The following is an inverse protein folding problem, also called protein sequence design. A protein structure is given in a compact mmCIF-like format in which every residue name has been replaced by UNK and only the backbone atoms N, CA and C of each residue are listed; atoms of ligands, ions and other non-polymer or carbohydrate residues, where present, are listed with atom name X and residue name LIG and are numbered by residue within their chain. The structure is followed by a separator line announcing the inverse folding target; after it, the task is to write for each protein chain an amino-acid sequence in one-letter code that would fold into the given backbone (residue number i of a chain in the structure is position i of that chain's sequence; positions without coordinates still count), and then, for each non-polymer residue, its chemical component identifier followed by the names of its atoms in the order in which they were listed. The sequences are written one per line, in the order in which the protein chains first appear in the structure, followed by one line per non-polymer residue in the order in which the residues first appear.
data_IF_545825254077
#
_entry.id   IF_545825254077
#
_cell.length_a   1.000
_cell.length_b   1.000
_cell.length_c   1.000
_cell.angle_alpha   90.00
_cell.angle_beta   90.00
_cell.angle_gamma   90.00
#
_symmetry.space_group_name_H-M   'P 1'
#
loop_
_entity.id
_entity.type
_entity.pdbx_description
1 polymer ?
#
# COMPACT_ATOMS: atom_id res chain seq x y z
N UNK A 1 -7.11 -8.89 32.05
CA UNK A 1 -8.11 -8.38 31.32
C UNK A 1 -9.35 -9.16 31.84
N UNK A 2 -9.69 -10.27 31.97
CA UNK A 2 -10.90 -11.65 32.39
C UNK A 2 -10.96 -11.15 33.98
N UNK A 3 -10.18 -10.80 34.85
CA UNK A 3 -10.27 -10.24 36.03
C UNK A 3 -11.39 -9.53 36.57
N UNK A 4 -11.13 -8.28 35.61
CA UNK A 4 -11.64 -7.18 35.79
C UNK A 4 -12.94 -7.29 34.90
N UNK A 5 -13.38 -8.01 33.90
CA UNK A 5 -14.42 -8.22 32.79
C UNK A 5 -14.78 -9.40 32.65
N UNK A 6 -15.72 -10.47 33.45
CA UNK A 6 -15.88 -11.63 33.88
C UNK A 6 -16.81 -11.73 32.91
N UNK A 7 -17.81 -11.14 32.97
CA UNK A 7 -18.34 -11.07 31.56
C UNK A 7 -17.88 -11.34 30.66
N UNK A 8 -17.08 -11.16 30.06
CA UNK A 8 -16.31 -11.63 28.99
C UNK A 8 -15.99 -13.21 28.67
N UNK A 9 -16.21 -13.63 29.86
CA UNK A 9 -15.30 -14.89 29.94
C UNK A 9 -16.00 -16.41 28.80
N UNK A 10 -15.29 -17.11 28.24
CA UNK A 10 -16.59 -18.28 27.72
C UNK A 10 -17.05 -17.45 26.12
N UNK A 11 -16.79 -15.93 25.78
CA UNK A 11 -17.21 -15.31 24.72
C UNK A 11 -16.18 -15.88 23.79
N UNK A 12 -16.34 -15.78 22.35
CA UNK A 12 -15.78 -15.49 21.35
C UNK A 12 -14.95 -14.36 20.91
N UNK A 13 -13.77 -14.13 20.36
CA UNK A 13 -13.28 -12.95 19.83
C UNK A 13 -14.45 -11.86 19.22
N UNK A 14 -15.06 -13.03 18.39
CA UNK A 14 -16.21 -11.62 17.81
C UNK A 14 -16.98 -11.57 18.64
N UNK A 15 -18.07 -12.27 19.38
CA UNK A 15 -18.62 -11.79 20.75
C UNK A 15 -17.94 -10.89 21.79
N UNK A 16 -16.52 -10.49 21.85
CA UNK A 16 -15.74 -9.86 22.64
C UNK A 16 -15.86 -8.35 21.55
N UNK A 17 -15.28 -8.22 20.43
CA UNK A 17 -15.19 -7.22 19.69
C UNK A 17 -16.76 -6.71 19.61
N UNK A 18 -17.75 -6.98 19.33
CA UNK A 18 -19.10 -6.62 19.70
C UNK A 18 -19.39 -5.83 20.71
N UNK A 19 -18.87 -6.79 21.83
CA UNK A 19 -19.52 -5.85 23.67
C UNK A 19 -17.97 -4.40 23.17
N UNK A 20 -16.90 -4.42 22.67
CA UNK A 20 -16.37 -3.23 22.66
C UNK A 20 -16.90 -2.24 21.37
N UNK A 21 -17.74 -2.93 20.26
CA UNK A 21 -18.02 -1.72 19.67
C UNK A 21 -19.32 -1.35 20.53
N UNK A 22 -20.17 -2.29 21.42
CA UNK A 22 -21.69 -2.13 21.75
C UNK A 22 -20.81 -0.67 23.44
N UNK A 23 -19.91 -0.92 23.73
CA UNK A 23 -19.38 0.36 24.87
C UNK A 23 -18.87 1.23 24.29
N UNK A 24 -18.53 1.50 23.18
CA UNK A 24 -18.06 2.45 22.46
C UNK A 24 -19.08 3.49 22.17
N UNK A 25 -19.92 3.30 21.23
CA UNK A 25 -21.00 3.13 20.89
C UNK A 25 -22.19 4.12 21.85
N UNK A 26 -22.43 3.41 23.14
CA UNK A 26 -23.12 3.12 24.03
C UNK A 26 -22.60 4.67 24.76
N UNK A 27 -21.38 4.82 24.50
CA UNK A 27 -21.04 6.05 24.90
C UNK A 27 -21.36 7.39 23.97
N UNK A 28 -21.94 7.19 23.13
CA UNK A 28 -21.78 8.07 21.67
C UNK A 28 -20.78 8.73 20.74
N UNK A 29 -19.43 7.37 20.91
CA UNK A 29 -18.47 7.76 20.25
C UNK A 29 -19.21 6.80 18.95
N UNK A 30 -18.45 7.43 17.73
CA UNK A 30 -18.32 6.94 16.40
C UNK A 30 -17.22 6.02 16.44
N UNK A 31 -17.76 4.35 15.75
CA UNK A 31 -16.23 3.95 15.56
C UNK A 31 -15.97 3.81 13.86
N UNK A 32 -14.72 3.42 13.34
CA UNK A 32 -14.72 3.04 12.59
C UNK A 32 -13.41 1.55 12.50
N UNK A 33 -14.49 0.60 11.63
CA UNK A 33 -13.43 -0.40 11.67
C UNK A 33 -12.72 -0.97 10.66
N UNK A 34 -11.07 -1.50 11.25
CA UNK A 34 -10.12 -1.13 10.15
C UNK A 34 -9.51 -2.66 10.23
N UNK A 35 -9.99 -3.53 9.03
CA UNK A 35 -8.91 -4.30 8.85
C UNK A 35 -7.35 -4.15 9.03
N UNK A 36 -6.84 -4.77 9.92
CA UNK A 36 -5.78 -4.28 10.21
C UNK A 36 -4.77 -5.55 10.13
N UNK A 37 -5.16 -6.63 10.14
CA UNK A 37 -4.67 -8.10 9.80
C UNK A 37 -5.15 -9.02 9.91
N UNK A 38 -4.94 -9.85 8.42
CA UNK A 38 -5.19 -11.44 8.41
C UNK A 38 -5.03 -12.04 10.08
N UNK A 39 -3.96 -12.09 10.14
CA UNK A 39 -3.46 -12.84 11.53
C UNK A 39 -3.60 -11.93 12.64
N UNK A 40 -3.77 -12.55 13.39
CA UNK A 40 -3.57 -11.94 15.48
C UNK A 40 -1.87 -11.96 15.81
N UNK A 41 -1.38 -11.45 14.98
CA UNK A 41 0.19 -10.74 15.11
C UNK A 41 0.51 -9.15 15.62
N UNK A 42 1.23 -8.80 15.25
CA UNK A 42 1.82 -6.98 15.14
C UNK A 42 2.43 -7.00 13.58
N UNK A 43 1.94 -6.12 13.38
CA UNK A 43 2.12 -5.39 11.67
C UNK A 43 3.45 -4.31 11.90
N UNK A 44 4.47 -3.53 11.13
CA UNK A 44 3.81 -3.55 9.60
C UNK A 44 5.14 -3.30 9.16
N UNK A 45 5.57 -4.12 9.33
CA UNK A 45 6.96 -4.63 8.21
C UNK A 45 6.55 -4.81 7.07
N UNK A 46 7.83 -5.01 6.27
CA UNK A 46 7.64 -5.72 4.84
C UNK A 46 8.07 -7.59 4.80
N UNK A 47 7.82 -8.07 5.82
CA UNK A 47 8.31 -9.29 6.34
C UNK A 47 7.13 -10.02 6.73
N UNK A 48 6.40 -9.48 7.75
CA UNK A 48 5.29 -9.74 8.50
C UNK A 48 3.94 -10.75 7.31
N UNK A 49 4.11 -10.56 6.61
CA UNK A 49 2.86 -11.73 5.24
C UNK A 49 1.71 -10.59 5.42
N UNK A 50 1.28 -9.58 6.30
CA UNK A 50 0.19 -8.86 6.40
C UNK A 50 0.46 -7.14 5.65
N UNK A 51 1.12 -7.13 4.73
CA UNK A 51 1.47 -5.91 3.64
C UNK A 51 0.25 -6.03 2.65
N UNK A 52 -0.36 -7.37 2.26
CA UNK A 52 -1.54 -6.77 1.11
C UNK A 52 -2.96 -7.37 1.75
N UNK A 53 -3.97 -7.15 0.56
CA UNK A 53 -5.01 -7.81 0.59
C UNK A 53 -5.24 -8.97 0.69
N UNK A 54 -4.42 -10.11 0.59
CA UNK A 54 -4.00 -11.65 0.50
C UNK A 54 -2.86 -11.90 1.13
N UNK A 55 -2.76 -13.02 1.80
CA UNK A 55 -1.51 -13.54 1.76
C UNK A 55 -1.44 -14.84 1.30
N UNK A 56 -0.42 -15.95 2.09
CA UNK A 56 -0.14 -16.83 1.52
C UNK A 56 -1.27 -18.22 2.12
N UNK A 57 -2.07 -17.67 3.04
CA UNK A 57 -3.28 -18.17 3.71
C UNK A 57 -4.33 -17.97 3.66
N UNK A 58 -4.69 -16.58 3.66
CA UNK A 58 -6.31 -15.59 3.47
C UNK A 58 -6.30 -15.31 1.80
N UNK A 59 -7.18 -15.61 1.06
CA UNK A 59 -7.03 -15.04 -0.51
C UNK A 59 -8.00 -13.77 -0.66
N UNK A 60 -7.56 -13.08 -1.87
CA UNK A 60 -8.61 -11.70 -1.62
C UNK A 60 -10.12 -11.81 -1.41
N UNK A 61 -10.30 -12.95 -2.00
CA UNK A 61 -11.96 -13.71 -1.80
C UNK A 61 -12.33 -13.41 -0.46
N UNK A 62 -11.69 -14.27 0.57
CA UNK A 62 -11.50 -14.18 2.27
C UNK A 62 -11.64 -12.50 2.19
N UNK A 63 -10.82 -12.10 2.19
CA UNK A 63 -10.51 -9.97 2.63
C UNK A 63 -12.11 -10.05 2.36
N UNK A 64 -12.78 -10.08 1.09
CA UNK A 64 -13.65 -9.45 0.40
C UNK A 64 -14.99 -9.79 1.58
N UNK A 65 -15.14 -11.32 1.22
CA UNK A 65 -15.62 -11.99 2.75
C UNK A 65 -16.28 -11.22 3.92
N UNK A 66 -15.10 -11.44 4.06
CA UNK A 66 -14.65 -10.58 5.58
C UNK A 66 -15.34 -9.34 5.80
N UNK A 67 -14.57 -8.18 4.76
CA UNK A 67 -15.49 -6.80 4.90
C UNK A 67 -16.47 -6.32 4.44
N UNK A 68 -17.55 -7.81 3.83
CA UNK A 68 -19.23 -7.53 3.20
C UNK A 68 -19.80 -8.01 4.75
N UNK A 69 -18.98 -8.90 5.44
CA UNK A 69 -19.57 -9.63 6.55
C UNK A 69 -19.18 -8.80 7.90
N UNK A 70 -18.66 -8.06 8.14
CA UNK A 70 -18.52 -7.00 9.32
C UNK A 70 -19.20 -6.02 8.64
N UNK A 71 -19.56 -5.61 7.56
CA UNK A 71 -20.53 -4.56 7.00
C UNK A 71 -22.20 -4.66 7.61
N UNK A 72 -22.38 -6.11 6.85
CA UNK A 72 -23.55 -6.29 7.23
C UNK A 72 -23.77 -6.82 8.90
N UNK A 73 -22.82 -7.16 9.60
CA UNK A 73 -22.77 -7.59 10.78
C UNK A 73 -23.18 -5.91 12.14
N UNK A 74 -22.51 -4.79 11.40
CA UNK A 74 -22.90 -3.50 11.93
C UNK A 74 -23.66 -2.28 11.03
N UNK A 75 -24.73 -3.17 10.40
CA UNK A 75 -25.57 -2.15 9.67
C UNK A 75 -26.00 -1.39 9.89
N UNK A 76 -26.91 -2.12 11.47
CA UNK A 76 -27.78 -1.34 12.04
C UNK A 76 -27.50 -0.84 13.42
N UNK A 77 -26.42 -0.26 13.08
CA UNK A 77 -25.52 0.69 14.48
C UNK A 77 -24.54 1.84 13.85
N UNK A 78 -25.96 2.87 13.57
CA UNK A 78 -25.38 4.21 13.20
C UNK A 78 -24.16 5.14 13.25
N UNK A 79 -23.52 4.50 14.91
CA UNK A 79 -22.39 5.11 14.98
C UNK A 79 -21.08 4.16 14.34
N UNK A 80 -21.38 3.00 14.19
CA UNK A 80 -19.66 2.38 13.21
C UNK A 80 -20.41 3.15 11.76
N UNK A 81 -19.90 4.09 11.80
CA UNK A 81 -19.81 5.15 10.62
C UNK A 81 -19.01 4.68 8.90
N UNK A 82 -17.78 4.00 9.35
CA UNK A 82 -17.33 3.76 8.16
C UNK A 82 -16.20 2.07 8.42
N UNK A 83 -15.41 1.93 7.34
CA UNK A 83 -15.20 0.52 7.21
C UNK A 83 -13.40 1.47 6.06
N UNK A 84 -12.63 0.73 7.16
CA UNK A 84 -11.03 0.57 6.54
C UNK A 84 -11.03 -0.54 6.30
N UNK A 85 -10.62 -0.15 4.75
CA UNK A 85 -10.45 -1.84 4.42
C UNK A 85 -9.12 -2.59 4.21
N UNK A 86 -8.15 -1.94 4.42
CA UNK A 86 -6.77 -2.30 4.37
C UNK A 86 -6.10 -1.42 4.99
N UNK A 87 -5.31 -2.12 5.70
CA UNK A 87 -4.46 -0.90 7.10
C UNK A 87 -3.03 -1.13 5.81
N UNK A 88 -2.04 0.21 5.54
CA UNK A 88 -1.08 0.12 5.68
C UNK A 88 -0.36 -0.68 4.38
N UNK A 89 -1.07 -0.71 3.15
CA UNK A 89 -0.95 -1.46 2.00
C UNK A 89 0.37 -1.12 1.45
N UNK A 90 1.29 -1.89 1.48
CA UNK A 90 2.88 -1.77 1.68
C UNK A 90 3.41 -3.27 0.78
N UNK A 91 5.10 -2.92 0.76
CA UNK A 91 5.74 -4.18 0.15
C UNK A 91 5.37 -5.46 0.98
N UNK A 92 5.31 -6.61 0.26
CA UNK A 92 5.69 -7.76 1.06
C UNK A 92 7.08 -8.46 0.23
N UNK A 93 8.01 -8.71 1.20
CA UNK A 93 9.08 -9.45 0.64
C UNK A 93 8.81 -10.63 1.71
N UNK A 94 8.48 -11.47 -0.08
CA UNK A 94 8.43 -13.26 0.40
C UNK A 94 9.53 -14.24 0.74
N UNK A 95 9.05 -14.93 0.97
CA UNK A 95 10.64 -16.55 1.67
C UNK A 95 11.32 -16.28 0.49
N UNK A 96 12.36 -16.78 0.02
CA UNK A 96 13.17 -16.18 -1.41
C UNK A 96 13.38 -15.04 -2.25
N UNK A 97 12.91 -13.99 -1.61
CA UNK A 97 13.49 -12.68 -2.16
C UNK A 97 12.78 -12.25 -2.52
N UNK A 98 11.29 -12.51 -3.41
CA UNK A 98 10.20 -11.80 -4.12
C UNK A 98 9.86 -10.74 -3.31
N UNK A 99 9.80 -9.86 -4.04
CA UNK A 99 8.84 -8.42 -3.69
C UNK A 99 7.68 -8.43 -4.21
N UNK A 100 6.52 -8.11 -3.36
CA UNK A 100 5.42 -7.64 -3.95
C UNK A 100 4.87 -6.57 -3.50
N UNK A 101 4.74 -5.24 -4.62
CA UNK A 101 4.33 -3.92 -4.05
C UNK A 101 3.30 -4.06 -4.80
N UNK A 102 2.82 -3.08 -4.20
CA UNK A 102 1.01 -2.31 -4.26
C UNK A 102 0.81 -1.12 -4.80
N UNK A 103 0.86 -0.92 -5.85
CA UNK A 103 0.70 0.51 -6.36
C UNK A 103 -0.68 0.75 -6.88
N UNK A 104 -0.63 2.32 -7.63
CA UNK A 104 -2.56 2.93 -7.57
C UNK A 104 -2.13 2.68 -8.70
N UNK A 105 -3.05 1.94 -10.10
CA UNK A 105 -3.78 1.71 -10.68
C UNK A 105 -2.43 1.04 -12.19
N UNK A 106 -1.28 0.18 -11.38
CA UNK A 106 -0.34 -0.87 -12.45
C UNK A 106 -0.47 -2.71 -11.42
N UNK A 107 -0.64 -3.09 -12.60
CA UNK A 107 -0.72 -4.87 -12.55
C UNK A 107 0.52 -5.07 -13.51
N UNK A 108 1.83 -5.66 -12.99
CA UNK A 108 2.81 -5.86 -14.08
C UNK A 108 3.56 -6.95 -13.57
N UNK A 109 3.74 -8.28 -14.46
CA UNK A 109 4.66 -9.33 -14.09
C UNK A 109 6.20 -9.24 -14.80
N UNK A 110 6.59 -8.23 -15.65
CA UNK A 110 7.28 -7.79 -16.32
C UNK A 110 8.62 -7.99 -15.23
N UNK A 111 8.52 -7.29 -14.10
CA UNK A 111 9.42 -7.18 -13.29
C UNK A 111 10.08 -8.75 -12.53
N UNK A 112 9.12 -9.26 -12.77
CA UNK A 112 8.91 -10.69 -12.23
C UNK A 112 10.55 -11.25 -12.05
N UNK A 113 11.36 -11.24 -13.55
CA UNK A 113 12.54 -11.65 -13.44
C UNK A 113 13.41 -10.71 -12.66
N UNK A 114 13.01 -9.92 -12.63
CA UNK A 114 14.10 -9.15 -11.15
C UNK A 114 13.93 -9.15 -10.00
N UNK A 115 12.76 -10.14 -9.86
CA UNK A 115 12.18 -10.03 -8.44
C UNK A 115 11.02 -9.55 -7.82
N UNK A 116 10.39 -8.77 -8.47
CA UNK A 116 9.38 -7.90 -7.88
C UNK A 116 8.33 -8.08 -9.33
N UNK A 117 6.60 -8.29 -8.09
CA UNK A 117 5.49 -8.30 -9.02
C UNK A 117 5.06 -6.91 -8.30
N UNK A 118 4.11 -6.40 -9.36
CA UNK A 118 3.37 -5.34 -9.24
C UNK A 118 2.39 -5.51 -9.09
N UNK A 119 1.16 -5.47 -7.66
CA UNK A 119 0.07 -5.59 -7.92
C UNK A 119 -0.94 -4.48 -7.90
N UNK A 120 -2.23 -4.08 -8.63
CA UNK A 120 -2.96 -2.90 -8.36
C UNK A 120 -3.64 -2.91 -7.09
N UNK A 121 -3.37 -1.72 -6.47
CA UNK A 121 -4.05 -1.55 -5.26
C UNK A 121 -5.76 -0.64 -5.50
N UNK A 122 -5.08 -0.17 -6.60
CA UNK A 122 -6.94 0.74 -6.81
C UNK A 122 -7.66 -0.49 -7.23
N UNK A 123 -7.29 -1.30 -7.64
CA UNK A 123 -8.81 -2.25 -8.34
C UNK A 123 -8.96 -2.82 -7.22
N UNK A 124 -7.72 -3.37 -6.28
CA UNK A 124 -8.35 -3.74 -4.96
C UNK A 124 -9.42 -3.48 -3.64
N UNK A 125 -8.78 -1.71 -4.04
CA UNK A 125 -9.55 -0.66 -3.18
C UNK A 125 -10.86 -0.40 -3.62
N UNK A 126 -11.38 -0.69 -4.78
CA UNK A 126 -12.51 -0.48 -5.61
C UNK A 126 -13.45 -2.17 -5.31
N UNK A 127 -12.65 -2.96 -5.47
CA UNK A 127 -13.60 -4.28 -4.92
C UNK A 127 -13.67 -4.76 -3.53
N UNK A 128 -13.27 -3.60 -2.76
CA UNK A 128 -12.58 -3.53 -0.77
C UNK A 128 -14.23 -2.85 -0.66
N UNK A 129 -14.54 -1.92 -1.41
CA UNK A 129 -15.58 -0.88 -1.25
C UNK A 129 -17.02 -1.02 -1.81
N UNK A 130 -16.58 -2.03 -2.69
CA UNK A 130 -17.79 -2.62 -3.50
C UNK A 130 -18.46 -3.89 -2.31
N UNK A 131 -17.18 -4.85 -1.61
CA UNK A 131 -17.54 -5.30 -0.36
C UNK A 131 -18.55 -4.90 0.73
N UNK A 132 -18.01 -4.09 1.27
CA UNK A 132 -18.32 -3.38 2.30
C UNK A 132 -19.31 -2.63 1.72
N UNK A 133 -20.35 -2.24 0.63
CA UNK A 133 -21.62 -1.64 0.13
C UNK A 133 -22.14 -2.80 -0.18
N UNK A 134 -22.10 -3.97 -0.15
CA UNK A 134 -22.82 -5.05 0.14
C UNK A 134 -23.38 -5.39 1.25
N UNK A 135 -22.75 -5.40 1.78
CA UNK A 135 -23.52 -5.65 3.44
C UNK A 135 -23.70 -4.26 4.27
N UNK A 136 -23.20 -3.16 3.51
CA UNK A 136 -23.99 -1.62 4.22
C UNK A 136 -23.87 -1.08 3.26
N UNK A 137 -25.22 -0.83 1.99
CA UNK A 137 -25.01 0.19 1.08
C UNK A 137 -25.04 1.32 1.19
N UNK A 138 -24.95 1.90 2.83
CA UNK A 138 -24.93 3.45 2.96
C UNK A 138 -23.58 3.83 4.04
N UNK A 139 -23.01 2.89 3.97
CA UNK A 139 -21.75 3.18 4.93
C UNK A 139 -20.52 3.80 3.89
N UNK A 140 -19.55 4.80 4.84
CA UNK A 140 -18.45 5.36 4.43
C UNK A 140 -16.95 4.05 3.65
N UNK A 141 -16.44 4.29 3.15
CA UNK A 141 -15.39 3.01 2.76
C UNK A 141 -14.03 4.30 2.99
N UNK A 142 -13.40 3.90 3.85
CA UNK A 142 -12.02 4.39 4.25
C UNK A 142 -10.88 3.60 3.00
N UNK A 143 -10.08 4.42 2.42
CA UNK A 143 -9.35 4.06 1.64
C UNK A 143 -7.99 4.52 1.94
N UNK A 144 -6.91 3.57 2.37
CA UNK A 144 -5.31 4.04 2.46
C UNK A 144 -4.93 4.26 1.32
N UNK A 145 -3.72 5.00 1.64
CA UNK A 145 -2.61 5.45 0.39
C UNK A 145 -2.26 4.04 0.21
N UNK A 146 -1.28 3.84 -0.85
CA UNK A 146 0.03 2.54 -1.01
C UNK A 146 1.07 3.29 -0.20
N UNK A 147 2.03 2.27 -0.19
CA UNK A 147 3.14 2.51 0.60
C UNK A 147 2.90 3.18 1.93
N UNK A 148 2.52 1.92 2.68
CA UNK A 148 2.54 2.64 3.95
C UNK A 148 1.02 3.58 4.46
N UNK A 149 0.41 3.57 3.87
CA UNK A 149 -0.82 4.50 3.70
C UNK A 149 0.09 6.26 3.51
N UNK A 150 1.09 6.00 2.58
CA UNK A 150 1.78 7.46 2.67
C UNK A 150 1.57 8.20 1.67
N UNK A 151 0.81 7.81 0.24
CA UNK A 151 0.51 7.96 -0.78
C UNK A 151 -1.15 7.96 -1.57
N UNK A 152 -1.56 8.53 -1.50
CA UNK A 152 -2.86 9.98 -2.69
C UNK A 152 -2.19 10.14 -4.01
N UNK A 153 -1.36 10.32 -4.45
CA UNK A 153 -0.87 11.49 -4.98
C UNK A 153 -1.47 11.38 -6.73
N UNK A 154 -2.11 10.34 -7.32
CA UNK A 154 -2.56 9.71 -8.41
C UNK A 154 -4.19 8.97 -8.27
N UNK A 155 -5.26 9.55 -7.21
CA UNK A 155 -6.03 8.81 -7.15
C UNK A 155 -7.35 9.59 -7.81
N UNK A 156 -7.01 11.01 -8.13
CA UNK A 156 -7.73 12.14 -8.99
C UNK A 156 -7.02 11.40 -10.88
N UNK A 157 -6.08 10.79 -10.67
CA UNK A 157 -5.92 10.39 -12.29
C UNK A 157 -6.24 9.17 -12.70
N UNK A 158 -6.15 8.29 -11.83
CA UNK A 158 -6.61 7.11 -12.08
C UNK A 158 -7.98 6.82 -10.23
N UNK A 159 -9.45 7.15 -10.70
CA UNK A 159 -9.93 7.36 -9.51
C UNK A 159 -10.45 6.09 -9.61
N UNK A 160 -11.40 5.43 -8.38
CA UNK A 160 -12.08 4.16 -7.65
C UNK A 160 -12.73 3.42 -9.63
N UNK A 161 -12.44 2.61 -9.62
CA UNK A 161 -13.50 1.74 -10.50
C UNK A 161 -14.96 1.30 -10.05
N UNK A 162 -15.78 2.64 -9.78
CA UNK A 162 -17.28 2.46 -9.80
C UNK A 162 -17.78 2.43 -10.99
N UNK A 163 -19.23 2.13 -10.94
CA UNK A 163 -19.90 2.42 -11.99
C UNK A 163 -21.18 3.40 -11.89
N UNK A 164 -21.11 3.39 -10.70
CA UNK A 164 -21.84 5.43 -10.13
C UNK A 164 -21.07 6.05 -9.48
N UNK A 165 -20.56 7.09 -10.57
CA UNK A 165 -20.25 8.18 -9.89
C UNK A 165 -20.54 8.51 -8.18
N UNK A 166 -22.00 8.73 -8.02
CA UNK A 166 -22.39 9.13 -6.63
C UNK A 166 -21.76 8.22 -5.50
N UNK A 167 -20.97 7.42 -6.05
CA UNK A 167 -20.58 6.18 -4.49
C UNK A 167 -19.45 6.76 -4.22
N UNK A 168 -18.43 7.99 -5.20
CA UNK A 168 -16.85 7.92 -4.51
C UNK A 168 -17.19 8.93 -3.43
N UNK A 169 -18.87 9.32 -3.37
CA UNK A 169 -18.80 10.41 -2.18
C UNK A 169 -18.94 9.98 -0.72
N UNK A 170 -18.93 8.82 -0.71
CA UNK A 170 -19.27 7.81 0.48
C UNK A 170 -17.54 6.65 0.63
N UNK A 171 -16.28 8.03 -0.04
CA UNK A 171 -15.00 7.45 0.00
C UNK A 171 -14.40 9.03 0.64
N UNK A 172 -13.50 8.39 2.03
CA UNK A 172 -12.59 8.54 2.95
C UNK A 172 -10.70 8.43 2.04
N UNK A 173 -10.35 9.59 2.20
CA UNK A 173 -9.33 8.62 1.89
C UNK A 173 -8.29 9.29 2.83
N UNK A 174 -7.86 8.21 2.97
CA UNK A 174 -6.62 8.25 4.25
C UNK A 174 -4.73 8.24 4.46
N UNK A 175 -4.56 8.85 5.12
CA UNK A 175 -2.62 9.12 4.87
C UNK A 175 -2.48 8.38 6.52
N UNK A 176 -1.35 7.71 6.75
CA UNK A 176 -0.46 8.09 8.21
C UNK A 176 0.49 8.90 8.14
N UNK A 177 0.77 9.39 9.58
CA UNK A 177 1.92 10.42 9.52
C UNK A 177 2.53 10.40 10.76
N UNK A 178 4.13 9.86 10.49
CA UNK A 178 5.20 9.87 11.05
C UNK A 178 6.51 10.39 11.37
N UNK A 179 7.24 10.45 12.54
CA UNK A 179 8.39 11.31 12.04
C UNK A 179 9.51 10.22 10.60
N UNK A 180 9.27 9.36 10.14
CA UNK A 180 9.60 7.96 9.87
C UNK A 180 8.85 8.36 7.89
N UNK A 181 7.63 9.06 8.01
CA UNK A 181 7.30 9.19 6.86
C UNK A 181 7.74 9.59 5.34
N UNK A 182 8.29 10.60 5.51
CA UNK A 182 9.30 11.18 4.35
C UNK A 182 10.36 10.31 3.94
N UNK A 183 10.60 9.33 4.37
CA UNK A 183 11.67 8.69 3.96
C UNK A 183 10.84 7.64 2.89
N UNK A 184 9.47 7.04 3.29
CA UNK A 184 8.68 6.11 2.82
C UNK A 184 8.36 6.51 2.01
N UNK A 185 7.56 7.87 1.94
CA UNK A 185 7.21 8.79 0.67
C UNK A 185 8.08 9.49 -0.24
N UNK A 186 9.96 9.56 -0.15
CA UNK A 186 10.69 9.79 -1.19
C UNK A 186 11.29 8.92 -1.72
N UNK A 187 11.27 7.36 -1.08
CA UNK A 187 11.27 5.65 -1.92
C UNK A 187 10.41 5.89 -2.75
N UNK A 188 9.00 5.98 -2.60
CA UNK A 188 8.30 6.07 -3.39
C UNK A 188 8.36 7.35 -4.59
N UNK A 189 8.62 8.31 -4.35
CA UNK A 189 8.71 9.34 -5.56
C UNK A 189 9.89 8.85 -6.20
N UNK A 190 11.10 8.28 -5.89
CA UNK A 190 11.92 7.98 -6.37
C UNK A 190 11.73 6.57 -7.28
N UNK A 191 10.69 5.59 -6.95
CA UNK A 191 10.11 4.44 -7.48
C UNK A 191 9.34 4.80 -8.81
N UNK A 192 8.81 6.07 -8.42
CA UNK A 192 7.47 5.99 -9.82
C UNK A 192 8.60 6.76 -10.76
N UNK A 193 9.64 7.05 -10.58
CA UNK A 193 10.42 7.40 -11.57
C UNK A 193 10.96 5.86 -12.77
N UNK A 194 10.74 6.46 -13.78
CA UNK A 194 10.94 5.04 -14.70
C UNK A 194 12.19 4.68 -14.83
N UNK A 195 13.20 5.68 -14.64
CA UNK A 195 14.74 5.43 -14.84
C UNK A 195 15.54 5.55 -13.59
N UNK A 196 14.96 5.72 -12.46
CA UNK A 196 15.25 5.44 -11.10
C UNK A 196 15.51 3.91 -10.61
N UNK A 197 14.38 3.63 -10.96
CA UNK A 197 13.87 1.95 -10.67
C UNK A 197 14.90 1.06 -10.82
N UNK A 198 15.96 1.41 -11.85
CA UNK A 198 16.92 0.70 -12.24
C UNK A 198 18.15 0.99 -11.29
N UNK A 199 18.44 2.02 -11.27
CA UNK A 199 19.37 2.68 -9.78
C UNK A 199 19.16 2.15 -8.34
N UNK A 200 17.90 2.18 -8.45
CA UNK A 200 16.93 1.34 -7.50
C UNK A 200 17.13 0.09 -7.04
N UNK A 201 17.37 -1.13 -7.85
CA UNK A 201 17.82 -2.70 -7.42
C UNK A 201 19.00 -2.93 -6.73
N UNK A 202 19.44 -1.94 -6.94
CA UNK A 202 21.20 -2.05 -6.04
C UNK A 202 21.28 -1.46 -4.48
N UNK A 203 20.04 -0.11 -4.21
CA UNK A 203 20.06 0.53 -3.28
C UNK A 203 19.31 -0.24 -1.70
N UNK A 204 18.10 -0.56 -2.21
CA UNK A 204 17.23 -1.58 -1.25
C UNK A 204 18.13 -2.43 -0.68
N UNK A 205 18.85 -2.90 -1.22
CA UNK A 205 20.03 -4.35 -0.17
C UNK A 205 21.03 -3.47 0.21
N UNK A 206 21.52 -2.55 0.28
CA UNK A 206 22.53 -1.94 1.08
C UNK A 206 21.86 -1.06 2.25
N UNK A 207 20.82 -0.28 1.89
CA UNK A 207 20.97 1.22 3.11
C UNK A 207 19.81 0.43 3.45
N UNK A 208 18.55 -0.43 3.44
CA UNK A 208 17.52 -0.64 4.27
C UNK A 208 17.28 -1.83 4.65
N UNK A 209 18.38 -2.88 4.66
CA UNK A 209 18.52 -4.44 4.58
C UNK A 209 18.74 -4.76 6.37
N UNK A 210 19.10 -3.16 7.08
CA UNK A 210 19.45 -3.29 8.64
C UNK A 210 18.66 -2.03 9.68
N UNK A 211 17.79 -1.58 9.36
CA UNK A 211 17.08 -0.11 10.12
C UNK A 211 15.52 -0.58 10.25
N UNK A 212 14.84 -1.66 9.60
CA UNK A 212 13.78 -2.27 10.18
C UNK A 212 13.95 -2.63 11.61
N UNK A 213 15.23 -2.90 12.56
CA UNK A 213 14.88 -3.90 13.33
C UNK A 213 15.42 -2.88 14.94
N UNK A 214 15.14 -1.57 14.30
CA UNK A 214 15.50 0.12 14.80
C UNK A 214 14.41 1.28 15.70
N UNK A 215 13.05 0.40 15.27
CA UNK A 215 11.73 0.55 15.47
C UNK A 215 11.99 1.54 16.63
N UNK A 216 12.68 1.82 17.78
CA UNK A 216 12.58 2.53 19.08
C UNK A 216 12.92 3.86 19.30
N UNK A 217 13.99 4.21 18.29
CA UNK A 217 14.37 5.62 18.62
C UNK A 217 14.88 6.34 17.20
N UNK A 218 13.83 6.53 15.97
CA UNK A 218 14.21 7.20 14.80
C UNK A 218 13.34 8.60 14.76
N UNK A 219 14.01 9.20 15.90
CA UNK A 219 13.24 10.76 16.54
C UNK A 219 14.58 11.51 16.54
N UNK A 220 15.57 10.60 16.03
CA UNK A 220 17.19 11.11 15.99
C UNK A 220 17.04 11.66 14.56
N UNK A 221 18.70 12.92 14.66
CA UNK A 221 18.79 13.80 13.84
C UNK A 221 18.57 13.07 12.64
N UNK A 222 17.47 12.74 11.90
CA UNK A 222 16.96 12.56 10.69
C UNK A 222 17.12 13.67 9.61
N UNK A 223 17.71 13.79 8.49
CA UNK A 223 17.74 15.02 7.52
C UNK A 223 15.93 15.34 7.47
N UNK A 224 15.11 13.74 7.17
CA UNK A 224 13.45 14.08 7.25
C UNK A 224 12.86 14.70 8.13
N UNK A 225 13.23 14.48 9.13
CA UNK A 225 12.53 14.86 11.00
C UNK A 225 13.06 16.39 11.12
N UNK A 226 14.18 16.96 10.36
CA UNK A 226 14.58 18.19 10.17
C UNK A 226 14.55 18.92 9.27
N UNK A 227 13.52 18.69 8.52
CA UNK A 227 13.42 19.68 6.91
C UNK A 227 12.23 20.63 7.58
N UNK A 228 12.98 22.03 6.70
CA UNK A 228 12.05 22.90 6.42
C UNK A 228 10.61 22.92 6.46
N UNK A 229 9.71 23.99 7.45
CA UNK A 229 8.22 23.52 6.86
C UNK A 229 7.95 23.50 5.63
N UNK A 230 8.44 24.12 4.60
CA UNK A 230 7.57 24.85 3.10
C UNK A 230 8.06 23.44 2.45
N UNK A 231 9.14 22.73 2.79
CA UNK A 231 9.76 21.09 2.19
C UNK A 231 8.24 20.28 2.63
N UNK A 232 7.92 20.83 4.04
CA UNK A 232 6.98 19.36 4.91
C UNK A 232 5.96 19.36 4.09
N UNK A 233 5.27 20.47 3.93
CA UNK A 233 4.02 20.89 3.28
C UNK A 233 3.92 20.59 1.78
N UNK A 234 4.79 21.04 0.87
CA UNK A 234 4.64 20.42 -0.09
C UNK A 234 4.67 18.65 -0.25
N UNK A 235 5.33 18.47 0.18
CA UNK A 235 5.31 16.70 0.22
C UNK A 235 4.22 15.98 1.22
N UNK A 236 3.39 16.90 1.59
CA UNK A 236 2.13 15.86 2.08
C UNK A 236 0.66 16.76 0.94
N UNK A 237 0.87 18.23 0.64
CA UNK A 237 0.08 18.24 -0.17
C UNK A 237 0.34 17.69 -1.40
N UNK A 238 1.61 17.03 -1.93
CA UNK A 238 1.62 15.85 -2.88
C UNK A 238 1.25 14.87 -2.59
N UNK A 239 1.43 14.06 -1.33
CA UNK A 239 0.81 13.18 -1.03
C UNK A 239 -0.39 12.64 -1.15
N UNK A 240 -1.20 13.88 -0.99
CA UNK A 240 -3.05 13.63 -0.83
C UNK A 240 -3.38 14.78 0.01
N UNK A 241 -2.63 15.43 0.54
CA UNK A 241 -3.35 16.93 0.91
C UNK A 241 -3.92 18.10 0.18
N UNK A 242 -4.07 17.38 -1.33
CA UNK A 242 -4.26 18.30 -2.18
C UNK A 242 -6.01 18.14 -2.68
N UNK A 243 -6.04 17.01 -2.09
CA UNK A 243 -7.49 15.97 -2.42
C UNK A 243 -8.53 16.86 -1.49
N UNK A 244 -8.14 17.20 -0.34
CA UNK A 244 -8.56 18.15 1.22
C UNK A 244 -8.39 19.75 -0.05
N UNK A 245 -7.69 20.33 -0.16
CA UNK A 245 -7.50 21.59 -0.47
C UNK A 245 -8.21 21.88 -1.72
N UNK A 246 -8.19 21.28 -2.44
CA UNK A 246 -8.85 21.28 -4.14
C UNK A 246 -10.97 21.17 -3.92
N UNK A 247 -11.15 20.59 -2.66
CA UNK A 247 -12.42 20.34 -2.39
C UNK A 247 -12.76 19.00 -2.98
N UNK A 248 -12.19 17.82 -3.10
CA UNK A 248 -11.97 16.92 -3.65
C UNK A 248 -12.48 15.70 -3.47
N UNK A 249 -11.89 15.06 -1.90
CA UNK A 249 -12.71 14.36 -1.51
C UNK A 249 -12.08 14.77 -0.36
N UNK A 250 -12.95 14.18 0.99
CA UNK A 250 -12.23 14.36 2.53
C UNK A 250 -10.43 13.56 2.77
N UNK A 251 -9.63 13.80 3.45
CA UNK A 251 -8.68 13.28 3.71
C UNK A 251 -8.90 13.12 4.97
N UNK A 252 -8.27 11.74 5.57
CA UNK A 252 -8.60 11.37 6.67
C UNK A 252 -6.62 11.07 7.15
N UNK A 253 -6.09 11.73 8.14
CA UNK A 253 -5.10 10.69 9.11
C UNK A 253 -5.64 9.66 9.94
N UNK A 254 -5.70 8.84 9.13
CA UNK A 254 -6.13 7.47 10.17
C UNK A 254 -5.31 7.09 11.45
N UNK A 255 -3.66 7.48 11.17
CA UNK A 255 -2.87 7.08 12.42
C UNK A 255 -1.51 8.23 12.53
N UNK A 256 -1.20 9.22 13.21
CA UNK A 256 -0.48 9.62 13.86
C UNK A 256 0.25 9.64 15.66
N UNK A 257 1.04 9.98 15.42
CA UNK A 257 1.67 9.94 16.97
C UNK A 257 3.17 10.11 16.87
N UNK A 258 3.69 9.97 18.15
CA UNK A 258 5.33 9.88 18.78
C UNK A 258 5.65 9.95 20.34
N UNK A 259 6.46 9.91 20.44
CA UNK A 259 7.23 9.52 21.57
C UNK A 259 7.56 10.49 22.10
N UNK A 260 8.27 11.53 21.85
CA UNK A 260 8.92 12.68 22.51
C UNK A 260 8.36 14.35 21.69
N UNK A 261 7.71 15.45 22.46
CA UNK A 261 7.91 16.05 21.95
C UNK A 261 9.05 17.45 21.46
N UNK A 262 8.94 17.88 20.31
CA UNK A 262 10.08 18.58 20.07
C UNK A 262 11.55 18.10 20.06
N UNK A 263 11.98 16.43 19.80
CA UNK A 263 12.61 15.83 19.86
C UNK A 263 13.21 15.97 18.07
N UNK A 264 12.31 16.48 16.70
CA UNK A 264 12.52 17.07 16.18
C UNK A 264 11.97 18.23 15.10
N UNK A 265 12.13 19.08 14.22
CA UNK A 265 11.39 19.66 13.62
C UNK A 265 10.28 18.88 13.19
N UNK A 266 9.76 17.90 12.82
CA UNK A 266 8.50 17.20 12.39
C UNK A 266 7.55 17.36 13.17
N UNK A 267 7.52 17.17 14.52
CA UNK A 267 6.28 17.17 15.00
C UNK A 267 5.59 18.61 15.07
N UNK A 268 6.58 19.60 15.63
CA UNK A 268 5.63 20.69 15.04
C UNK A 268 5.90 21.29 13.57
N UNK A 269 5.82 20.64 12.62
CA UNK A 269 5.51 20.81 11.28
C UNK A 269 4.29 20.32 11.24
N UNK A 270 3.69 18.92 11.59
CA UNK A 270 2.62 18.57 11.52
C UNK A 270 1.90 18.86 12.11
N UNK A 271 1.47 19.39 13.30
CA UNK A 271 1.29 19.95 14.35
C UNK A 271 0.48 21.54 13.46
N UNK A 272 1.30 22.07 12.83
CA UNK A 272 0.94 23.63 11.97
C UNK A 272 0.63 23.48 10.88
N UNK A 273 0.83 21.87 10.23
CA UNK A 273 0.72 21.76 8.59
C UNK A 273 -1.12 21.40 8.99
N UNK A 274 -1.22 20.19 10.19
CA UNK A 274 -2.65 19.95 10.28
C UNK A 274 -3.50 21.14 10.92
N UNK A 275 -3.24 22.12 11.54
CA UNK A 275 -4.04 23.36 11.74
C UNK A 275 -4.27 24.07 10.27
N UNK A 276 -3.29 24.18 9.91
CA UNK A 276 -3.42 24.96 8.38
C UNK A 276 -4.46 24.22 7.60
N UNK A 277 -4.49 22.94 6.81
CA UNK A 277 -5.78 22.01 6.72
C UNK A 277 -6.78 21.85 7.39
N UNK A 278 -6.51 21.96 8.61
CA UNK A 278 -7.77 21.79 9.08
C UNK A 278 -7.99 20.40 9.30
N UNK A 279 -7.42 19.40 9.21
CA UNK A 279 -6.94 18.02 9.12
C UNK A 279 -7.59 17.28 10.15
N UNK A 280 -8.57 16.31 9.54
CA UNK A 280 -9.12 15.00 10.61
C UNK A 280 -7.96 14.27 11.61
N UNK A 281 -7.93 13.66 12.38
CA UNK A 281 -7.07 12.99 13.00
C UNK A 281 -7.38 11.45 13.34
N UNK A 282 -6.40 10.69 13.88
CA UNK A 282 -6.36 10.08 14.96
C UNK A 282 -5.11 9.79 15.49
N UNK A 283 -5.13 9.76 16.49
CA UNK A 283 -3.96 9.38 17.60
C UNK A 283 -3.73 7.66 17.68
N UNK A 284 -2.38 7.54 17.17
CA UNK A 284 -2.16 6.06 17.20
C UNK A 284 -0.75 6.01 18.13
N UNK A 285 -1.18 5.21 19.02
CA UNK A 285 -2.45 4.32 19.88
C UNK A 285 -2.69 5.12 21.21
N UNK A 286 -3.90 4.86 21.57
CA UNK A 286 -4.53 5.34 23.13
C UNK A 286 -3.64 4.04 24.25
N UNK A 287 -2.99 2.67 23.47
CA UNK A 287 -2.71 1.71 24.21
C UNK A 287 -1.27 2.32 25.07
N UNK A 288 -0.91 2.19 26.52
CA UNK A 288 0.19 2.00 26.83
C UNK A 288 1.16 0.75 26.56
N UNK A 289 0.68 0.02 25.98
CA UNK A 289 1.77 -1.46 25.83
C UNK A 289 1.03 -2.02 24.36
N UNK A 290 2.57 -2.66 23.48
CA UNK A 290 2.30 -3.02 22.65
C UNK A 290 2.33 -4.61 22.91
N UNK A 291 2.66 -5.45 23.61
CA UNK A 291 2.56 -6.82 24.17
C UNK A 291 2.17 -6.59 25.59
N UNK A 292 1.22 -7.01 25.77
CA UNK A 292 0.94 -7.23 26.99
C UNK A 292 1.78 -7.73 28.22
N UNK A 293 2.16 -7.75 29.30
CA UNK A 293 2.67 -8.72 30.64
C UNK A 293 1.86 -9.99 30.75
N UNK A 294 2.45 -11.06 30.47
CA UNK A 294 2.07 -12.43 30.57
C UNK A 294 1.54 -12.83 29.38
N UNK A 295 1.90 -11.92 28.32
CA UNK A 295 1.18 -12.67 27.07
C UNK A 295 2.27 -13.79 26.09
N UNK A 296 3.28 -13.21 26.48
CA UNK A 296 4.26 -14.25 25.11
C UNK A 296 5.52 -14.87 26.43
N UNK A 297 4.91 -16.37 26.97
CA UNK A 297 5.85 -16.76 27.94
C UNK A 297 7.86 -16.59 27.80
N UNK A 298 8.16 -16.08 26.16
CA UNK A 298 9.14 -15.97 25.83
C UNK A 298 9.97 -14.50 26.79
N UNK A 299 8.72 -13.59 26.85
CA UNK A 299 8.91 -12.00 27.11
C UNK A 299 7.97 -11.74 28.08
N UNK A 300 7.66 -12.09 29.41
CA UNK A 300 6.59 -12.24 30.15
C UNK A 300 6.98 -10.61 30.81
N UNK A 301 7.42 -9.82 30.62
CA UNK A 301 7.55 -8.54 30.98
C UNK A 301 6.57 -7.69 29.70
N UNK A 302 6.60 -8.39 28.42
CA UNK A 302 6.07 -7.77 27.39
C UNK A 302 6.60 -6.29 27.52
N UNK A 303 5.98 -5.80 26.06
CA UNK A 303 6.47 -4.44 25.33
C UNK A 303 5.11 -3.14 25.36
N UNK A 304 6.43 -2.00 25.99
CA UNK A 304 5.49 -0.89 25.83
C UNK A 304 5.49 -0.37 24.50
N UNK A 305 4.74 0.13 24.84
CA UNK A 305 4.24 1.68 23.31
C UNK A 305 4.38 2.38 23.75
N UNK A 306 5.61 3.45 23.42
CA UNK A 306 6.08 4.30 23.49
C UNK A 306 4.78 5.52 22.75
N UNK A 307 4.38 5.18 22.17
CA UNK A 307 3.75 6.02 21.31
C UNK A 307 2.39 5.95 22.12
N UNK A 308 1.49 5.39 22.62
CA UNK A 308 0.48 5.45 23.34
C UNK A 308 0.01 6.54 24.32
N UNK A 309 -1.13 7.05 24.32
CA UNK A 309 -1.63 8.31 24.72
C UNK A 309 -1.70 8.26 26.30
N UNK A 310 -2.34 6.84 26.81
CA UNK A 310 -2.35 6.21 28.39
C UNK A 310 -0.64 5.94 28.45
N UNK A 311 -0.29 6.64 29.71
CA UNK A 311 0.82 6.59 30.16
C UNK A 311 1.81 5.16 29.99
N UNK A 312 2.97 5.04 29.03
CA UNK A 312 3.51 3.44 28.95
C UNK A 312 4.29 3.17 30.34
N UNK A 313 5.36 3.93 30.78
CA UNK A 313 5.68 3.25 31.98
C UNK A 313 5.25 2.98 32.88
N UNK A 314 3.85 3.35 33.12
CA UNK A 314 3.02 2.84 34.24
C UNK A 314 1.97 2.11 33.77
N UNK A 315 2.10 1.17 32.70
CA UNK A 315 1.27 0.45 32.25
C UNK A 315 -0.47 0.69 32.32
N UNK A 316 -0.74 2.24 32.39
CA UNK A 316 -2.12 2.61 33.47
C UNK A 316 -3.03 3.42 32.13
N UNK A 317 -4.14 2.83 32.38
CA UNK A 317 -5.68 3.13 31.38
C UNK A 317 -6.41 4.28 31.97
N UNK A 318 -5.53 4.77 33.06
CA UNK A 318 -6.12 5.90 34.28
C UNK A 318 -5.40 7.06 34.05
N UNK A 319 -4.40 7.52 33.38
CA UNK A 319 -3.58 8.46 33.29
C UNK A 319 -2.99 8.69 31.35
N UNK A 320 -3.30 9.83 31.05
CA UNK A 320 -2.69 10.22 29.97
C UNK A 320 -1.31 10.81 29.89
N UNK A 321 -0.39 10.63 29.03
CA UNK A 321 0.60 11.47 28.82
C UNK A 321 0.15 12.90 28.44
N UNK A 322 0.22 13.62 29.09
CA UNK A 322 -0.31 15.77 29.80
C UNK A 322 0.52 15.84 28.10
N UNK A 323 1.58 16.18 27.84
CA UNK A 323 1.77 17.19 26.58
C UNK A 323 1.21 16.67 25.22
N UNK A 324 1.06 15.27 24.85
CA UNK A 324 0.13 14.77 24.13
C UNK A 324 -1.11 14.88 23.77
N UNK A 325 -2.06 14.77 25.42
CA UNK A 325 -3.20 15.36 25.22
C UNK A 325 -3.31 17.04 25.03
N UNK A 326 -2.19 18.11 25.63
CA UNK A 326 -2.45 18.69 25.01
C UNK A 326 -2.20 19.85 23.91
N UNK A 327 -1.35 19.06 22.71
CA UNK A 327 -1.09 19.31 21.43
C UNK A 327 -2.00 19.17 20.88
N UNK A 328 -2.87 17.63 21.24
CA UNK A 328 -4.43 17.52 20.42
C UNK A 328 -5.31 18.16 20.72
N UNK A 329 -5.38 18.69 22.09
CA UNK A 329 -6.99 19.36 22.19
C UNK A 329 -6.58 20.80 21.68
N UNK A 330 -5.17 21.14 21.53
CA UNK A 330 -4.67 22.68 20.62
C UNK A 330 -5.22 21.97 18.85
N UNK A 331 -5.03 20.98 18.53
CA UNK A 331 -5.09 20.66 17.42
C UNK A 331 -6.94 20.41 17.03
N UNK A 332 -7.63 20.35 17.88
CA UNK A 332 -9.42 20.04 17.88
C UNK A 332 -10.20 21.26 17.50
N UNK A 333 -9.11 22.40 17.76
CA UNK A 333 -10.01 23.79 17.60
C UNK A 333 -10.29 24.01 15.59
N UNK A 334 -11.31 24.16 15.21
CA UNK A 334 -11.39 24.09 14.12
C UNK A 334 -10.68 25.43 13.56
N UNK A 335 -9.85 25.30 12.17
CA UNK A 335 -9.23 26.14 11.33
C UNK A 335 -10.53 27.72 11.49
N UNK A 336 -10.44 28.74 11.63
CA UNK A 336 -10.47 29.75 10.95
C UNK A 336 -10.76 29.70 9.53
N UNK A 337 -9.73 28.97 8.48
CA UNK A 337 -9.48 29.17 7.05
C UNK A 337 -9.94 28.11 6.85
N UNK A 338 -11.10 26.87 7.40
CA UNK A 338 -11.24 25.65 7.13
C UNK A 338 -12.21 25.50 5.76
N UNK A 339 -11.76 24.41 4.91
CA UNK A 339 -12.56 24.79 3.51
C UNK A 339 -14.03 24.75 3.86
N UNK A 340 -14.60 25.04 3.01
CA UNK A 340 -16.14 24.83 2.99
C UNK A 340 -16.59 23.13 3.21
N UNK A 341 -17.18 22.45 4.20
CA UNK A 341 -18.20 21.44 4.18
C UNK A 341 -18.30 20.92 2.64
N UNK A 342 -17.67 19.79 2.29
CA UNK A 342 -18.30 19.38 1.04
C UNK A 342 -19.38 19.05 1.11
N UNK A 343 -20.46 19.74 0.54
CA UNK A 343 -22.09 19.27 0.24
C UNK A 343 -22.32 18.00 0.12
N UNK A 344 -23.55 17.72 1.14
CA UNK A 344 -23.80 16.22 1.55
C UNK A 344 -24.34 15.73 0.12
N UNK A 345 -23.90 13.98 -0.58
CA UNK A 345 -24.02 14.10 -1.98
C UNK A 345 -25.79 13.61 -2.01
N UNK A 346 -26.43 13.96 -2.93
CA UNK A 346 -27.86 13.49 -3.52
C UNK A 346 -27.86 11.71 -3.22
N UNK A 347 -28.94 11.46 -2.78
CA UNK A 347 -28.86 9.86 -2.74
C UNK A 347 -28.15 9.02 -3.56
N UNK A 348 -27.55 8.19 -3.07
CA UNK A 348 -26.83 7.00 -4.45
C UNK A 348 -27.44 6.04 -4.16
N UNK A 349 -28.02 5.03 -4.88
CA UNK A 349 -28.39 4.16 -5.11
C UNK A 349 -27.38 2.68 -5.34
N UNK A 350 -27.04 2.37 -4.48
CA UNK A 350 -26.14 1.22 -5.27
C UNK A 350 -26.34 0.06 -5.93
N UNK A 351 -25.96 -0.27 -7.22
CA UNK A 351 -26.39 -1.60 -7.93
C UNK A 351 -24.98 -2.50 -8.05
N UNK A 352 -25.33 -3.43 -6.84
CA UNK A 352 -24.34 -4.41 -6.60
C UNK A 352 -23.55 -4.87 -8.29
N UNK A 353 -24.09 -5.27 -9.35
CA UNK A 353 -23.64 -6.16 -10.13
C UNK A 353 -22.84 -5.02 -11.19
N UNK A 354 -23.36 -4.07 -11.26
CA UNK A 354 -22.88 -3.15 -11.67
C UNK A 354 -21.28 -2.47 -11.43
N UNK A 355 -21.60 -2.14 -10.14
CA UNK A 355 -19.88 -1.87 -9.39
C UNK A 355 -19.26 -3.08 -9.63
N UNK A 356 -19.50 -4.49 -8.80
CA UNK A 356 -19.14 -5.81 -9.06
C UNK A 356 -18.19 -5.84 -10.39
N UNK A 357 -19.01 -5.41 -11.69
CA UNK A 357 -18.39 -5.68 -12.95
C UNK A 357 -17.22 -4.13 -13.64
N UNK A 358 -17.54 -3.08 -13.00
CA UNK A 358 -16.49 -2.01 -13.04
C UNK A 358 -15.57 -2.54 -12.19
N UNK A 359 -15.08 -2.78 -11.18
CA UNK A 359 -14.55 -2.70 -10.07
C UNK A 359 -13.47 -3.94 -10.30
N UNK A 360 -14.06 -5.24 -11.30
CA UNK A 360 -13.10 -6.20 -11.51
C UNK A 360 -12.68 -6.02 -12.68
N UNK A 361 -12.46 -4.82 -13.74
CA UNK A 361 -12.16 -4.55 -14.74
C UNK A 361 -10.78 -4.47 -14.60
N UNK A 362 -9.26 -5.27 -14.94
CA UNK A 362 -8.35 -4.87 -15.50
C UNK A 362 -7.88 -3.69 -15.60
N UNK A 363 -7.10 -3.00 -14.95
CA UNK A 363 -6.68 -1.51 -15.84
C UNK A 363 -5.77 -1.79 -16.87
N UNK A 364 -6.19 -1.81 -18.29
CA UNK A 364 -5.28 -1.89 -19.18
C UNK A 364 -4.05 -0.98 -19.39
N UNK A 365 -3.00 -1.59 -19.53
CA UNK A 365 -1.52 -1.19 -20.18
C UNK A 365 -1.56 0.30 -20.30
N UNK A 366 -2.40 0.16 -21.43
CA UNK A 366 -2.88 1.60 -21.93
C UNK A 366 -3.12 3.10 -21.45
N UNK A 367 -4.06 2.47 -20.59
CA UNK A 367 -4.72 3.45 -19.46
C UNK A 367 -3.77 3.44 -18.43
N UNK A 368 -3.03 2.65 -17.84
CA UNK A 368 -2.10 3.35 -17.11
C UNK A 368 -1.22 4.07 -18.04
N UNK A 369 -0.56 4.04 -19.20
CA UNK A 369 0.25 4.43 -19.68
C UNK A 369 -0.15 6.32 -19.67
N UNK A 370 -1.21 5.84 -20.01
CA UNK A 370 -1.88 7.37 -20.62
C UNK A 370 -1.89 8.36 -19.13
N UNK A 371 -2.19 7.35 -18.11
CA UNK A 371 -2.36 8.04 -16.60
C UNK A 371 -0.79 8.72 -16.33
N UNK A 372 -0.34 8.12 -16.57
CA UNK A 372 1.30 8.53 -16.15
C UNK A 372 1.80 10.31 -16.01
N UNK A 373 1.78 11.14 -15.42
CA UNK A 373 2.39 12.57 -15.52
C UNK A 373 4.08 12.12 -16.11
N UNK A 374 3.95 12.33 -17.56
CA UNK A 374 4.80 12.09 -18.50
C UNK A 374 6.06 13.62 -17.73
N UNK A 375 6.86 13.63 -17.71
CA UNK A 375 7.95 14.94 -17.51
C UNK A 375 8.77 14.24 -18.65
N UNK A 376 9.41 15.77 -19.28
CA UNK A 376 9.70 15.95 -20.59
C UNK A 376 11.34 15.29 -20.48
N UNK A 377 11.81 14.76 -19.49
CA UNK A 377 12.59 13.92 -19.19
C UNK A 377 12.25 12.39 -19.62
N UNK A 378 11.65 12.10 -19.03
CA UNK A 378 10.59 10.89 -18.96
C UNK A 378 10.57 10.32 -20.27
N UNK A 379 10.20 11.31 -20.91
CA UNK A 379 9.47 11.15 -22.46
C UNK A 379 10.27 10.84 -23.38
N UNK A 380 11.80 11.72 -22.77
CA UNK A 380 13.13 11.84 -24.12
C UNK A 380 14.06 10.29 -23.62
N UNK A 381 14.21 9.96 -22.25
CA UNK A 381 14.70 8.78 -21.62
C UNK A 381 13.84 7.86 -22.57
N UNK A 382 12.76 7.49 -22.44
CA UNK A 382 11.72 6.45 -22.53
C UNK A 382 11.86 6.14 -24.46
N UNK A 383 12.20 7.34 -25.02
CA UNK A 383 12.11 7.15 -26.87
C UNK A 383 13.68 6.93 -26.63
N UNK A 384 14.86 7.12 -26.20
CA UNK A 384 15.74 6.80 -26.61
C UNK A 384 15.87 5.34 -26.42
N UNK A 385 15.14 4.73 -25.18
CA UNK A 385 15.46 3.38 -24.43
C UNK A 385 14.93 2.42 -25.86
N UNK A 386 13.47 3.15 -26.23
CA UNK A 386 12.50 2.22 -27.09
C UNK A 386 14.02 2.43 -28.59
N UNK A 387 14.18 3.59 -29.11
CA UNK A 387 15.09 3.66 -30.08
C UNK A 387 16.03 2.51 -30.31
N UNK A 388 16.76 2.23 -28.35
CA UNK A 388 17.96 1.62 -28.52
C UNK A 388 17.41 0.10 -28.62
N UNK A 389 16.28 0.03 -27.88
CA UNK A 389 15.52 -1.43 -28.08
C UNK A 389 15.22 -1.84 -29.66
N UNK A 390 14.83 -1.21 -30.56
CA UNK A 390 14.80 -1.14 -31.88
C UNK A 390 15.72 -1.33 -33.02
N UNK A 391 16.99 -0.32 -32.40
CA UNK A 391 18.26 -0.36 -32.72
C UNK A 391 18.72 -1.87 -32.88
N UNK A 392 18.52 -2.40 -31.64
CA UNK A 392 19.22 -3.65 -31.19
C UNK A 392 18.89 -5.14 -32.15
N UNK A 393 17.18 -4.56 -31.95
CA UNK A 393 16.40 -5.82 -32.98
C UNK A 393 16.93 -5.94 -34.38
N UNK A 394 16.75 -4.76 -35.17
CA UNK A 394 17.07 -4.43 -36.47
C UNK A 394 18.43 -5.13 -36.75
N UNK A 395 19.63 -5.01 -35.65
CA UNK A 395 21.03 -5.38 -35.95
C UNK A 395 20.61 -6.85 -35.39
N UNK A 396 20.41 -7.30 -34.40
CA UNK A 396 20.03 -8.59 -34.75
C UNK A 396 19.21 -8.96 -35.70
N UNK A 397 18.14 -9.10 -35.98
CA UNK A 397 17.17 -9.08 -37.37
C UNK A 397 18.50 -9.04 -38.75
N UNK A 398 19.35 -8.00 -38.47
CA UNK A 398 20.38 -7.46 -40.02
C UNK A 398 21.46 -8.66 -39.31
N UNK A 399 22.07 -9.33 -38.54
CA UNK A 399 22.64 -10.57 -38.61
C UNK A 399 22.34 -11.83 -38.68
N UNK A 400 20.90 -12.33 -38.61
CA UNK A 400 20.42 -13.53 -39.02
C UNK A 400 20.27 -13.49 -40.76
N UNK A 401 19.81 -12.06 -41.15
CA UNK A 401 19.63 -12.01 -42.74
C UNK A 401 21.02 -12.47 -43.39
N UNK A 402 21.94 -11.99 -42.47
CA UNK A 402 23.48 -12.11 -43.12
C UNK A 402 24.16 -13.75 -42.86
N UNK A 403 23.53 -14.55 -41.68
CA UNK A 403 23.78 -15.29 -41.87
C UNK A 403 23.09 -16.74 -42.67
N UNK A 404 21.49 -16.20 -42.77
CA UNK A 404 21.13 -17.00 -43.83
C UNK A 404 21.73 -16.88 -45.24
N UNK A 405 22.15 -15.34 -45.36
CA UNK A 405 23.17 -15.31 -46.86
C UNK A 405 24.68 -16.17 -47.04
N UNK A 406 24.98 -16.13 -45.84
CA UNK A 406 26.21 -16.74 -45.34
C UNK A 406 26.15 -18.73 -45.28
N UNK A 407 25.12 -18.69 -45.03
CA UNK A 407 24.45 -20.55 -45.35
C UNK A 407 24.28 -20.46 -46.71
N UNK A 408 23.27 -19.95 -47.14
CA UNK A 408 23.06 -20.14 -49.09
C UNK A 408 24.65 -19.72 -49.96
N UNK A 409 25.93 -20.03 -49.32
CA UNK A 409 27.11 -19.46 -49.53
C UNK A 409 27.53 -20.07 -49.54
N UNK A 410 27.76 -21.35 -48.28
CA UNK A 410 28.65 -22.33 -47.57
C UNK A 410 27.92 -23.67 -47.78
N UNK A 411 27.23 -23.95 -48.73
CA UNK A 411 27.22 -25.02 -48.85
C UNK A 411 27.69 -25.83 -50.01
N UNK A 412 28.59 -25.20 -50.42
CA UNK A 412 29.38 -25.63 -52.21
C UNK A 412 30.73 -25.91 -52.23
N UNK A 413 31.34 -25.21 -51.11
CA UNK A 413 32.56 -25.42 -51.23
C UNK A 413 33.49 -25.91 -49.81
N UNK A 414 33.52 -26.22 -49.12
CA UNK A 414 33.82 -27.12 -48.07
C UNK A 414 33.89 -28.52 -47.82
N UNK A 415 33.40 -29.40 -48.69
CA UNK A 415 32.97 -30.70 -47.93
C UNK A 415 34.24 -31.69 -48.47
N UNK A 416 35.33 -30.84 -49.26
CA UNK A 416 36.74 -31.31 -50.39
C UNK A 416 37.72 -31.51 -48.90
N UNK A 417 37.97 -31.18 -47.78
CA UNK A 417 39.41 -30.78 -46.90
C UNK A 417 39.22 -31.69 -46.17
N UNK A 418 38.47 -32.66 -45.02
CA UNK A 418 38.15 -33.13 -44.07
C UNK A 418 38.90 -34.86 -44.15
N UNK A 419 39.74 -34.58 -43.55
CA UNK A 419 40.59 -36.11 -43.20
C UNK A 419 39.67 -37.32 -42.88
N UNK A 420 39.72 -38.48 -43.76
CA UNK A 420 38.66 -39.59 -43.62
C UNK A 420 38.08 -40.10 -42.16
N UNK A 421 38.94 -39.82 -41.26
CA UNK A 421 37.90 -40.38 -39.40
C UNK A 421 37.03 -39.23 -39.04
N UNK A 422 37.29 -37.81 -39.66
CA UNK A 422 36.27 -37.03 -39.34
C UNK A 422 35.13 -37.38 -39.93
N UNK A 423 35.09 -37.62 -40.61
CA UNK A 423 33.97 -38.02 -42.03
C UNK A 423 32.89 -39.02 -41.44
N UNK A 424 33.94 -40.19 -40.49
CA UNK A 424 33.15 -41.30 -39.25
C UNK A 424 32.29 -40.72 -38.31
N UNK A 425 32.57 -39.94 -37.76
CA UNK A 425 31.99 -39.35 -36.87
C UNK A 425 30.77 -38.83 -37.09
N UNK A 426 29.91 -38.07 -38.40
CA UNK A 426 29.04 -37.09 -38.47
C UNK A 426 27.74 -38.55 -39.39
N UNK A 427 28.56 -39.54 -39.25
CA UNK A 427 27.20 -40.44 -40.09
C UNK A 427 26.52 -41.64 -38.51
N UNK A 428 26.81 -41.22 -37.78
CA UNK A 428 26.69 -41.97 -36.68
C UNK A 428 25.10 -41.64 -35.69
N UNK A 429 24.38 -40.24 -36.19
CA UNK A 429 23.40 -40.05 -35.41
C UNK A 429 22.29 -39.70 -36.29
N UNK A 430 22.70 -40.02 -37.96
CA UNK A 430 21.23 -39.84 -38.35
C UNK A 430 20.42 -40.79 -38.75
N UNK A 431 20.53 -42.64 -37.62
CA UNK A 431 19.24 -43.31 -37.56
C UNK A 431 18.73 -43.48 -36.49
N UNK A 432 18.33 -42.42 -35.94
CA UNK A 432 17.24 -41.75 -35.37
C UNK A 432 16.43 -40.83 -35.08
N UNK A 433 15.68 -40.84 -36.26
CA UNK A 433 14.53 -39.81 -36.23
C UNK A 433 13.81 -39.82 -37.75
N UNK A 434 13.10 -40.83 -37.76
CA UNK A 434 11.79 -40.91 -38.88
C UNK A 434 11.36 -40.91 -38.06
N UNK A 435 9.58 -39.73 -38.23
CA UNK A 435 8.50 -39.98 -38.59
C UNK A 435 7.86 -40.29 -40.37
N UNK A 436 7.47 -40.93 -40.70
CA UNK A 436 6.44 -41.12 -41.75
C UNK A 436 5.21 -39.97 -42.65
N UNK A 437 5.73 -40.20 -43.73
CA UNK A 437 4.52 -39.84 -44.49
C UNK A 437 4.73 -40.59 -46.28
N UNK A 438 3.57 -41.36 -46.22
CA UNK A 438 3.59 -42.01 -47.57
C UNK A 438 3.17 -41.45 -48.73
N UNK A 439 3.13 -41.75 -49.92
CA UNK A 439 3.05 -43.04 -50.80
C UNK A 439 4.14 -43.50 -51.44
#
# INVERSE_FOLDING_TARGET
MLRANPELQGLSAMEVFDRCVDAITNQGLLVILNHHMFDAAWCCDTIDGNGLWFTDKYSTDDWLNGLTFLAERYKDNPRVVAFDIRNEPRPWVKEGGTSILPWWGLETSILNLFGYQVVDWRRAASRGAVAVWKGNPVANVVIEGNWFASNLAHVTDLPLMLAQGCLQSRVVYSLHEYSWYSTAYLVWSHLAGPFELFGFLRDITVEYGTEAEGRDDVQSTHPFTEQPYDRFADMREEAGFYLQRDDIAPVWVSEFGGMRRGASKWHNNTMRFFKAMDASWCWWPLDPQKIPQDFDPEDPDGQLDLYGLFNPPSRDYRSVVGWKLQDLVDLQAPSPDAPARVSVPPQCTFDPRANEEAANRATGGLEFLLSIHWTVYMALTTAIFVLLVLLRCIALCSCCLCVRTAWLGFTSGLMMWLPTWLRRMFVKDAENYAPLVHP
#
